data_IF_318810594801
#
_entry.id   IF_318810594801
#
_cell.length_a   1.000
_cell.length_b   1.000
_cell.length_c   1.000
_cell.angle_alpha   90.00
_cell.angle_beta   90.00
_cell.angle_gamma   90.00
#
_symmetry.space_group_name_H-M   'P 1'
#
loop_
_entity.id
_entity.type
_entity.pdbx_description
1 polymer ?
#
# COMPACT_ATOMS: atom_id res chain seq x y z
N UNK A 1 6.32 -17.90 -10.20
CA UNK A 1 4.84 -18.44 -10.01
C UNK A 1 5.09 -19.86 -9.35
N UNK A 2 4.74 -20.63 -8.03
CA UNK A 2 4.74 -21.48 -7.21
C UNK A 2 3.02 -21.74 -7.64
N UNK A 3 2.30 -22.88 -7.30
CA UNK A 3 1.39 -23.46 -7.05
C UNK A 3 1.71 -24.32 -5.29
N UNK A 4 2.77 -24.44 -4.73
CA UNK A 4 3.45 -24.97 -3.83
C UNK A 4 2.86 -26.25 -3.76
N UNK A 5 3.05 -27.43 -5.19
CA UNK A 5 3.16 -28.10 -5.58
C UNK A 5 1.89 -28.49 -5.33
N UNK A 6 0.54 -27.81 -5.69
CA UNK A 6 -0.72 -28.76 -6.04
C UNK A 6 -1.22 -28.45 -7.14
N UNK A 7 -0.56 -27.30 -8.25
CA UNK A 7 -0.69 -27.78 -9.88
C UNK A 7 0.55 -27.40 -10.47
N UNK A 8 1.53 -28.33 -10.48
CA UNK A 8 2.95 -28.16 -11.64
C UNK A 8 2.03 -27.57 -12.63
N UNK A 9 1.79 -28.27 -13.32
CA UNK A 9 1.35 -28.03 -15.34
C UNK A 9 0.53 -26.36 -14.92
N UNK A 10 -0.05 -26.52 -14.07
CA UNK A 10 -0.62 -24.66 -13.90
C UNK A 10 0.30 -23.44 -14.17
N UNK A 11 1.09 -23.81 -12.81
CA UNK A 11 2.36 -22.90 -12.93
C UNK A 11 3.10 -22.97 -14.29
N UNK A 12 3.54 -23.96 -14.80
CA UNK A 12 4.24 -23.99 -16.25
C UNK A 12 3.10 -23.49 -17.59
N UNK A 13 1.97 -23.64 -16.88
CA UNK A 13 1.26 -22.78 -18.22
C UNK A 13 0.94 -21.48 -18.41
N UNK A 14 1.05 -20.64 -16.77
CA UNK A 14 1.41 -19.38 -16.91
C UNK A 14 2.86 -19.18 -17.03
N UNK A 15 3.98 -19.34 -16.70
CA UNK A 15 5.12 -19.53 -16.58
C UNK A 15 5.10 -19.24 -18.04
N UNK A 16 4.98 -20.13 -19.27
CA UNK A 16 4.79 -20.45 -21.13
C UNK A 16 4.02 -19.03 -21.27
N UNK A 17 3.17 -18.41 -20.62
CA UNK A 17 2.04 -17.35 -21.23
C UNK A 17 3.33 -16.13 -20.68
N UNK A 18 3.72 -15.80 -19.66
CA UNK A 18 4.30 -14.59 -19.58
C UNK A 18 6.10 -14.85 -20.28
N UNK A 19 6.22 -16.01 -20.24
CA UNK A 19 7.42 -15.79 -21.44
C UNK A 19 7.20 -15.48 -22.64
N UNK A 20 6.14 -15.67 -23.07
CA UNK A 20 5.93 -15.19 -24.94
C UNK A 20 5.38 -13.42 -24.87
N UNK A 21 5.33 -13.03 -23.14
CA UNK A 21 5.06 -11.62 -23.41
C UNK A 21 6.20 -10.84 -23.24
N UNK A 22 7.42 -11.41 -22.94
CA UNK A 22 8.47 -10.96 -22.56
C UNK A 22 9.56 -10.68 -23.62
N UNK A 23 10.11 -9.41 -24.14
CA UNK A 23 11.12 -9.76 -24.84
C UNK A 23 12.32 -10.48 -25.41
N UNK A 24 12.72 -10.85 -26.61
CA UNK A 24 13.51 -11.30 -26.70
C UNK A 24 14.81 -10.45 -26.35
N UNK A 25 15.77 -11.36 -25.12
CA UNK A 25 17.01 -11.08 -24.71
C UNK A 25 17.11 -10.96 -23.23
N UNK A 26 15.70 -10.99 -22.50
CA UNK A 26 15.56 -10.79 -21.26
C UNK A 26 16.10 -11.73 -20.13
N UNK A 27 16.82 -13.22 -21.12
CA UNK A 27 17.22 -14.20 -20.61
C UNK A 27 18.59 -13.76 -19.71
N UNK A 28 19.45 -12.77 -21.36
CA UNK A 28 20.83 -12.56 -21.17
C UNK A 28 20.70 -11.69 -19.98
N UNK A 29 19.81 -10.74 -19.78
CA UNK A 29 19.98 -9.82 -18.25
C UNK A 29 19.54 -10.65 -17.15
N UNK A 30 18.58 -11.50 -17.47
CA UNK A 30 18.05 -11.82 -15.90
C UNK A 30 19.90 -13.30 -15.57
N UNK A 31 20.51 -13.50 -16.49
CA UNK A 31 21.77 -14.22 -16.51
C UNK A 31 22.71 -12.85 -15.69
N UNK A 32 23.15 -12.08 -16.32
CA UNK A 32 23.79 -10.58 -15.44
C UNK A 32 23.14 -10.74 -14.67
N UNK A 33 22.05 -10.06 -13.73
CA UNK A 33 20.97 -10.04 -12.53
C UNK A 33 21.95 -11.20 -11.74
N UNK A 34 22.36 -12.45 -11.77
CA UNK A 34 22.39 -13.52 -11.61
C UNK A 34 23.92 -13.53 -10.63
N UNK A 35 24.93 -12.82 -12.04
CA UNK A 35 25.93 -12.85 -11.69
C UNK A 35 26.57 -11.69 -10.82
N UNK A 36 26.05 -10.26 -11.23
CA UNK A 36 26.07 -9.04 -10.50
C UNK A 36 25.70 -8.98 -8.89
N UNK A 37 24.51 -9.71 -8.70
CA UNK A 37 24.01 -9.93 -7.65
C UNK A 37 25.50 -9.78 -6.64
N UNK A 38 25.88 -10.94 -6.91
CA UNK A 38 26.98 -11.05 -5.93
C UNK A 38 27.52 -9.98 -5.61
N UNK A 39 28.50 -9.24 -6.49
CA UNK A 39 28.98 -8.08 -6.72
C UNK A 39 28.56 -6.95 -5.71
N UNK A 40 27.30 -6.57 -6.71
CA UNK A 40 26.33 -5.27 -6.04
C UNK A 40 26.15 -5.76 -3.97
N UNK A 41 25.99 -6.87 -3.71
CA UNK A 41 25.76 -7.45 -2.43
C UNK A 41 27.30 -7.35 -1.23
N UNK A 42 28.28 -7.55 -2.25
CA UNK A 42 29.88 -7.73 -1.53
C UNK A 42 30.66 -6.30 -2.01
N UNK A 43 30.33 -4.98 -2.20
CA UNK A 43 31.31 -4.24 -2.88
C UNK A 43 30.52 -2.70 -1.60
N UNK A 44 30.38 -3.59 -0.77
CA UNK A 44 30.24 -2.60 1.03
C UNK A 44 29.23 -1.25 0.36
N UNK A 45 28.38 -1.41 -0.44
CA UNK A 45 28.21 0.03 -0.75
C UNK A 45 26.30 0.21 0.14
N UNK A 46 25.85 1.65 0.08
CA UNK A 46 24.39 1.60 1.00
C UNK A 46 23.55 0.73 0.26
N UNK A 47 22.10 0.39 1.39
CA UNK A 47 21.34 -0.05 0.78
C UNK A 47 20.32 0.87 -0.25
N UNK A 48 20.33 2.17 -0.08
CA UNK A 48 20.16 3.06 -1.40
C UNK A 48 20.62 2.92 -2.49
N UNK A 49 21.93 3.07 -2.30
CA UNK A 49 23.14 2.49 -3.68
C UNK A 49 22.68 1.07 -4.59
N UNK A 50 22.43 0.12 -3.64
CA UNK A 50 22.22 -1.28 -4.33
C UNK A 50 21.02 -1.12 -4.46
N UNK A 51 19.45 -0.54 -4.01
CA UNK A 51 18.42 -0.28 -4.85
C UNK A 51 18.49 0.25 -6.20
N UNK A 52 19.15 1.54 -6.42
CA UNK A 52 19.31 2.46 -7.42
C UNK A 52 19.97 1.45 -8.89
N UNK A 53 20.89 1.16 -8.32
CA UNK A 53 21.61 -0.16 -9.21
C UNK A 53 20.73 -0.67 -9.78
N UNK A 54 19.69 -1.53 -9.24
CA UNK A 54 18.74 -2.20 -9.19
C UNK A 54 17.63 -1.81 -10.23
N UNK A 55 17.46 -0.53 -10.09
CA UNK A 55 16.45 0.27 -11.14
C UNK A 55 16.86 0.59 -12.14
N UNK A 56 18.39 1.25 -11.90
CA UNK A 56 18.98 1.64 -13.34
C UNK A 56 19.08 0.22 -14.30
N UNK A 57 19.31 -0.68 -13.88
CA UNK A 57 19.71 -1.65 -14.09
C UNK A 57 18.47 -2.23 -15.18
N UNK A 58 17.26 -2.41 -14.14
CA UNK A 58 16.00 -2.98 -14.57
C UNK A 58 15.24 -1.81 -15.97
N UNK A 59 15.66 -0.70 -15.56
CA UNK A 59 15.37 0.41 -17.00
C UNK A 59 16.19 -0.28 -18.09
N UNK A 60 17.96 -0.22 -18.04
CA UNK A 60 18.40 -0.40 -18.87
C UNK A 60 17.63 -2.00 -19.58
N UNK A 61 17.37 -2.85 -18.87
CA UNK A 61 16.70 -4.03 -19.79
C UNK A 61 15.51 -3.88 -20.06
N UNK A 62 14.79 -2.98 -20.13
CA UNK A 62 13.56 -2.31 -20.21
C UNK A 62 13.42 -1.27 -21.45
N UNK A 63 14.21 -0.99 -21.68
CA UNK A 63 14.71 -0.07 -22.68
C UNK A 63 15.91 -0.47 -23.75
N UNK A 64 16.52 -0.97 -23.60
CA UNK A 64 17.54 -1.96 -24.69
C UNK A 64 17.20 -3.73 -24.87
N UNK A 65 16.43 -4.30 -24.76
CA UNK A 65 16.29 -5.73 -24.24
C UNK A 65 17.10 -6.89 -24.92
N UNK A 66 17.77 -6.15 -26.71
CA UNK A 66 18.82 -6.90 -27.09
C UNK A 66 19.99 -6.84 -26.84
N UNK A 67 20.56 -5.45 -26.11
CA UNK A 67 21.61 -4.97 -25.77
C UNK A 67 22.19 -6.70 -24.73
N UNK A 68 23.56 -6.89 -25.09
CA UNK A 68 24.18 -8.18 -24.10
C UNK A 68 24.83 -7.59 -23.28
N UNK A 69 24.23 -7.62 -21.80
CA UNK A 69 25.05 -6.68 -20.74
C UNK A 69 26.73 -7.23 -20.66
N UNK A 70 27.51 -6.43 -20.38
CA UNK A 70 28.77 -6.63 -20.15
C UNK A 70 29.19 -5.68 -18.96
N UNK A 71 30.63 -6.01 -18.72
CA UNK A 71 31.26 -5.67 -17.53
C UNK A 71 31.11 -4.04 -17.40
N UNK A 72 31.40 -3.38 -18.93
CA UNK A 72 31.33 -2.28 -18.50
C UNK A 72 30.15 -1.03 -18.81
N UNK A 73 28.99 -2.25 -18.72
CA UNK A 73 27.90 -1.69 -18.24
C UNK A 73 27.31 -1.96 -16.81
N UNK A 74 27.71 -2.95 -16.00
CA UNK A 74 27.92 -3.20 -14.72
C UNK A 74 28.95 -1.55 -13.99
N UNK A 75 29.89 -1.20 -14.70
CA UNK A 75 30.83 -0.62 -14.09
C UNK A 75 30.17 0.99 -13.98
N UNK A 76 29.29 0.98 -15.09
CA UNK A 76 28.72 2.55 -14.98
C UNK A 76 27.55 2.94 -14.62
N UNK A 77 26.74 1.27 -14.22
CA UNK A 77 25.63 1.61 -13.32
C UNK A 77 25.85 1.43 -12.40
N UNK A 78 27.40 1.01 -12.31
CA UNK A 78 27.28 0.87 -10.44
C UNK A 78 28.16 2.16 -10.12
N UNK A 79 29.06 2.75 -10.72
CA UNK A 79 29.37 4.15 -10.59
C UNK A 79 28.23 5.53 -10.68
N UNK A 80 27.12 5.45 -11.55
CA UNK A 80 26.15 6.32 -11.03
C UNK A 80 25.39 5.62 -9.50
N UNK A 81 25.32 4.62 -9.44
CA UNK A 81 24.58 3.98 -8.27
C UNK A 81 25.04 4.60 -6.82
N UNK A 82 26.56 4.59 -7.19
CA UNK A 82 27.17 4.87 -6.03
C UNK A 82 27.72 6.62 -6.08
N UNK A 83 27.70 7.41 -7.00
CA UNK A 83 28.09 8.94 -7.07
C UNK A 83 27.13 10.12 -6.97
N UNK A 84 25.43 9.26 -6.34
CA UNK A 84 24.52 10.02 -5.76
C UNK A 84 24.72 9.94 -4.67
N UNK A 85 24.44 11.45 -3.68
CA UNK A 85 24.74 11.52 -2.49
C UNK A 85 23.74 10.67 -1.78
N UNK A 86 23.53 9.68 -0.68
CA UNK A 86 22.51 8.38 0.37
C UNK A 86 21.63 9.90 -0.08
N UNK A 87 20.56 9.39 -0.15
CA UNK A 87 18.93 9.95 -0.08
C UNK A 87 18.89 10.08 1.24
N UNK A 88 18.69 11.18 2.40
CA UNK A 88 18.21 11.13 3.39
C UNK A 88 17.18 10.79 3.35
N UNK A 89 17.39 9.64 4.90
CA UNK A 89 16.65 8.97 5.24
C UNK A 89 14.95 9.39 5.58
N UNK A 90 14.21 8.55 5.61
CA UNK A 90 12.77 9.69 5.75
C UNK A 90 12.01 8.28 6.58
N UNK A 91 10.51 8.76 7.23
CA UNK A 91 9.36 7.84 7.54
C UNK A 91 8.40 8.23 7.14
N UNK A 92 7.75 6.62 6.68
CA UNK A 92 6.10 7.22 5.99
C UNK A 92 5.66 6.36 7.08
N UNK A 93 4.24 6.73 8.00
CA UNK A 93 3.15 6.06 8.13
C UNK A 93 2.44 6.27 7.49
N UNK A 94 2.04 4.32 7.71
CA UNK A 94 1.07 3.60 6.58
C UNK A 94 0.24 2.92 7.13
N UNK A 95 -1.12 3.71 6.90
CA UNK A 95 -2.82 2.69 7.18
C UNK A 95 -2.80 1.15 6.82
N UNK A 96 -2.38 0.51 7.60
CA UNK A 96 -2.67 -1.12 6.48
C UNK A 96 -4.07 -1.33 6.10
N UNK A 97 -5.15 -0.41 6.64
CA UNK A 97 -6.50 -0.77 6.56
C UNK A 97 -7.02 -1.41 7.25
N UNK A 98 -8.15 -2.31 7.15
CA UNK A 98 -9.13 -3.37 8.35
C UNK A 98 -8.23 -5.02 8.20
N UNK A 99 -7.37 -5.09 7.35
CA UNK A 99 -6.41 -6.18 7.26
C UNK A 99 -6.86 -7.01 6.00
N UNK A 100 -8.03 -6.38 5.47
CA UNK A 100 -8.07 -7.41 3.89
C UNK A 100 -7.13 -6.42 2.98
N UNK A 101 -6.07 -7.15 2.40
CA UNK A 101 -4.95 -7.03 1.53
C UNK A 101 -5.41 -5.97 0.15
N UNK A 102 -6.89 -6.24 -0.47
CA UNK A 102 -7.31 -5.18 -1.45
C UNK A 102 -7.74 -3.64 -0.66
N UNK A 103 -7.68 -3.74 0.27
CA UNK A 103 -8.23 -2.27 0.99
C UNK A 103 -6.94 -1.69 1.01
N UNK A 104 -5.79 -1.88 0.60
CA UNK A 104 -4.37 -1.15 0.64
C UNK A 104 -4.55 0.05 -0.07
N UNK A 105 -4.69 0.98 0.04
CA UNK A 105 -4.17 2.47 -1.00
C UNK A 105 -2.85 2.00 -1.62
N UNK A 106 -2.88 2.47 -3.11
CA UNK A 106 -2.31 2.40 -3.98
C UNK A 106 -0.59 3.14 -3.50
N UNK A 107 -1.04 3.99 -2.96
CA UNK A 107 0.04 4.79 -1.81
C UNK A 107 0.83 3.87 -0.51
N UNK A 108 0.19 3.51 -0.12
CA UNK A 108 0.34 2.78 0.83
C UNK A 108 1.26 1.28 0.12
N UNK A 109 0.96 0.43 -0.71
CA UNK A 109 1.72 -0.19 -1.79
C UNK A 109 2.93 0.00 -2.62
N UNK A 110 2.98 1.23 -3.05
CA UNK A 110 4.14 1.85 -3.78
C UNK A 110 5.37 2.29 -1.81
N UNK A 111 4.35 2.68 -1.42
CA UNK A 111 5.27 2.83 0.37
C UNK A 111 6.63 1.60 0.58
N UNK A 112 5.45 0.53 0.49
CA UNK A 112 6.09 -0.99 1.17
C UNK A 112 6.69 -1.64 0.37
N UNK A 113 6.84 -1.63 -1.01
CA UNK A 113 7.88 -1.75 -1.97
C UNK A 113 9.04 -0.64 -2.40
N UNK A 114 9.33 0.24 -1.68
CA UNK A 114 9.80 1.65 -1.31
C UNK A 114 10.73 1.72 -0.33
N UNK A 115 10.08 0.79 0.85
CA UNK A 115 10.62 0.60 2.43
C UNK A 115 12.05 -0.31 2.02
N UNK A 116 12.97 0.09 3.22
CA UNK A 116 14.46 -0.31 3.63
C UNK A 116 13.79 -1.27 4.45
N UNK A 117 13.11 -0.72 5.84
CA UNK A 117 12.92 -1.10 6.71
C UNK A 117 11.27 -1.11 7.01
N UNK A 118 10.78 -2.40 7.57
CA UNK A 118 9.29 -1.97 8.27
C UNK A 118 9.28 -2.33 9.04
N UNK A 119 8.10 -1.52 10.30
CA UNK A 119 8.30 -1.46 11.51
C UNK A 119 6.68 -1.69 11.87
N UNK A 120 6.06 -2.72 12.10
CA UNK A 120 5.42 -3.70 11.28
C UNK A 120 4.21 -3.46 13.07
N UNK A 121 2.97 -3.17 12.99
CA UNK A 121 1.85 -3.06 14.34
C UNK A 121 1.87 -4.53 14.23
N UNK A 122 1.80 -5.41 15.85
CA UNK A 122 0.55 -6.40 15.60
C UNK A 122 -0.92 -6.60 15.03
N UNK A 123 -1.24 -5.34 14.67
CA UNK A 123 -2.87 -5.60 14.46
C UNK A 123 -2.69 -5.90 13.17
N UNK A 124 -1.07 -5.45 12.63
CA UNK A 124 -1.29 -5.47 10.70
C UNK A 124 -1.51 -7.07 10.26
N UNK A 125 -2.03 -7.39 9.49
CA UNK A 125 -2.34 -8.84 8.95
C UNK A 125 -1.49 -9.57 7.72
N UNK A 126 -0.47 -10.31 8.03
CA UNK A 126 0.35 -10.93 7.57
C UNK A 126 0.40 -11.00 6.40
N UNK A 127 -1.00 -10.82 5.31
CA UNK A 127 -1.21 -10.96 4.15
C UNK A 127 -0.58 -9.70 3.44
N UNK A 128 -0.60 -8.57 4.13
CA UNK A 128 -0.45 -7.54 3.57
C UNK A 128 1.37 -7.29 3.36
N UNK A 129 1.78 -8.24 4.12
CA UNK A 129 3.16 -8.34 4.18
C UNK A 129 3.76 -9.12 2.60
N UNK A 130 3.23 -9.49 2.63
CA UNK A 130 3.79 -10.29 0.82
C UNK A 130 3.62 -9.37 -0.01
N UNK A 131 3.43 -8.14 0.10
CA UNK A 131 3.24 -7.04 -1.08
C UNK A 131 4.45 -5.75 -0.84
N UNK A 132 5.10 -6.37 0.44
CA UNK A 132 6.52 -5.55 0.23
C UNK A 132 7.45 -6.10 -0.15
N UNK A 133 8.57 -5.24 -0.24
CA UNK A 133 9.58 -5.55 -1.05
C UNK A 133 10.66 -7.04 -0.25
N UNK A 134 10.96 -7.67 -0.96
CA UNK A 134 11.62 -9.18 -0.60
C UNK A 134 12.70 -8.97 0.20
N UNK A 135 13.41 -8.17 0.03
CA UNK A 135 14.57 -7.01 0.75
C UNK A 135 14.13 -6.32 1.93
N UNK A 136 13.15 -6.15 2.37
CA UNK A 136 12.77 -4.60 3.30
C UNK A 136 13.09 -5.82 4.92
N UNK A 137 13.79 -5.22 5.16
CA UNK A 137 14.06 -5.67 6.66
C UNK A 137 11.76 -5.75 7.54
N UNK A 138 11.66 -6.45 7.63
CA UNK A 138 10.04 -6.46 8.76
C UNK A 138 10.30 -6.72 10.05
N UNK A 139 9.89 -5.80 10.98
CA UNK A 139 10.48 -5.58 12.56
C UNK A 139 9.09 -5.74 13.34
N UNK A 140 8.66 -6.77 13.79
CA UNK A 140 7.52 -6.59 14.16
C UNK A 140 7.93 -5.47 15.82
N UNK A 141 6.77 -4.60 15.41
CA UNK A 141 6.86 -3.43 17.01
C UNK A 141 5.31 -3.27 17.31
N UNK A 142 5.15 -2.83 18.87
CA UNK A 142 4.13 -2.87 19.52
C UNK A 142 4.25 -3.89 21.22
N UNK A 143 3.32 -3.73 21.71
CA UNK A 143 3.25 -3.64 22.99
C UNK A 143 2.65 -5.25 23.90
N UNK A 144 3.96 -6.47 24.40
CA UNK A 144 2.89 -7.05 25.06
C UNK A 144 2.17 -6.85 26.14
N UNK A 145 0.93 -6.69 25.79
CA UNK A 145 0.02 -6.61 26.06
C UNK A 145 -0.51 -5.54 28.09
N UNK A 146 0.56 -4.69 28.11
CA UNK A 146 0.72 -4.08 29.74
C UNK A 146 1.23 -3.08 29.60
N UNK A 147 0.99 -1.95 27.74
CA UNK A 147 0.89 -0.85 28.24
C UNK A 147 2.19 0.25 28.66
N UNK A 148 3.26 -0.31 28.75
CA UNK A 148 4.13 0.83 29.56
C UNK A 148 4.41 1.82 28.66
N UNK A 149 4.61 3.41 28.90
CA UNK A 149 5.05 4.12 27.86
C UNK A 149 6.57 3.67 27.58
N UNK A 150 7.06 3.12 28.14
CA UNK A 150 8.44 2.45 28.18
C UNK A 150 8.47 2.22 26.48
N UNK A 151 7.77 1.59 26.22
CA UNK A 151 7.83 0.80 24.77
C UNK A 151 7.41 1.59 23.57
N UNK A 152 7.08 2.84 23.60
CA UNK A 152 6.53 4.04 22.72
C UNK A 152 8.17 4.91 22.37
N UNK A 153 8.56 4.93 23.65
CA UNK A 153 9.71 5.92 23.41
C UNK A 153 10.82 5.26 22.57
N UNK A 154 10.76 3.87 22.89
CA UNK A 154 12.00 2.91 22.41
C UNK A 154 11.50 2.81 21.23
N UNK A 155 10.47 2.56 20.63
CA UNK A 155 10.03 2.15 19.01
C UNK A 155 10.54 3.93 18.26
N UNK A 156 9.91 4.65 18.74
CA UNK A 156 10.52 6.35 18.50
C UNK A 156 11.27 6.37 18.29
N UNK A 157 12.37 5.97 19.20
CA UNK A 157 13.50 6.12 18.96
C UNK A 157 14.27 4.88 18.17
N UNK A 158 14.34 4.04 18.07
CA UNK A 158 14.29 2.98 16.86
C UNK A 158 14.23 3.41 15.79
N UNK A 159 12.77 4.30 15.19
CA UNK A 159 12.50 4.61 13.93
C UNK A 159 13.66 5.65 13.70
N UNK A 160 13.10 6.64 14.73
CA UNK A 160 14.34 7.57 14.22
C UNK A 160 15.92 7.21 13.94
N UNK A 161 16.58 6.58 14.90
CA UNK A 161 17.58 6.07 14.46
C UNK A 161 17.88 5.02 13.03
N UNK A 162 17.17 4.38 12.72
CA UNK A 162 16.81 4.00 11.45
C UNK A 162 17.03 4.45 10.45
N UNK A 163 16.20 6.15 10.80
CA UNK A 163 15.72 7.37 9.91
C UNK A 163 16.80 7.88 9.22
N UNK A 164 18.15 8.23 10.34
CA UNK A 164 19.07 9.05 10.51
C UNK A 164 20.39 8.07 9.73
N UNK A 165 20.09 6.78 10.45
CA UNK A 165 20.83 6.00 9.34
C UNK A 165 20.55 5.82 7.84
N UNK A 166 20.41 7.15 7.42
CA UNK A 166 19.61 6.93 5.68
C UNK A 166 19.01 6.09 5.28
N UNK A 167 18.30 5.12 5.97
CA UNK A 167 16.94 4.19 5.97
C UNK A 167 15.76 4.84 5.36
N UNK A 168 14.71 4.18 4.56
CA UNK A 168 13.20 4.45 4.02
C UNK A 168 12.91 3.51 5.23
N UNK A 169 11.77 4.26 5.99
CA UNK A 169 11.61 3.25 7.08
C UNK A 169 9.79 3.69 7.01
N UNK A 170 8.94 2.36 6.92
CA UNK A 170 7.84 2.57 7.17
C UNK A 170 7.28 2.14 8.10
N UNK A 171 5.86 2.66 8.98
CA UNK A 171 5.76 2.18 10.41
C UNK A 171 3.77 1.83 9.61
N UNK A 172 3.81 0.58 9.69
CA UNK A 172 2.93 0.03 9.01
C UNK A 172 1.93 0.21 10.41
N UNK A 173 0.74 0.60 10.87
CA UNK A 173 -0.63 0.44 11.33
C UNK A 173 -1.28 -0.61 11.20
N UNK A 174 -1.97 -1.05 11.74
CA UNK A 174 -3.81 -1.40 11.83
C UNK A 174 -4.44 -0.42 11.44
N UNK A 175 -5.57 -0.03 10.27
CA UNK A 175 -6.88 0.41 10.13
C UNK A 175 -6.13 2.03 9.56
N UNK A 176 -6.35 2.82 10.19
CA UNK A 176 -5.60 4.37 9.73
C UNK A 176 -4.87 5.03 10.89
N UNK A 177 -3.94 5.81 10.39
CA UNK A 177 -2.95 6.05 10.94
C UNK A 177 -2.54 7.41 12.58
N UNK A 178 -3.35 7.87 12.27
CA UNK A 178 -4.09 8.90 12.80
C UNK A 178 -5.19 9.08 14.11
N UNK A 179 -6.55 8.07 13.78
CA UNK A 179 -7.53 8.36 14.30
C UNK A 179 -7.44 7.58 15.24
N UNK A 180 -6.98 6.32 15.49
CA UNK A 180 -6.82 5.84 16.99
C UNK A 180 -5.62 5.01 17.84
N UNK A 181 -4.30 5.72 16.80
CA UNK A 181 -3.15 5.41 17.27
C UNK A 181 -2.48 6.71 17.86
N UNK A 182 -1.05 5.62 17.90
CA UNK A 182 -0.06 6.96 18.58
C UNK A 182 0.57 7.72 17.47
N UNK A 183 0.05 7.98 16.14
CA UNK A 183 0.71 8.27 15.37
C UNK A 183 0.93 9.80 15.50
N UNK A 184 0.87 10.59 16.18
CA UNK A 184 0.65 12.01 17.03
C UNK A 184 2.37 11.87 17.83
N UNK A 185 2.46 11.06 18.37
CA UNK A 185 3.37 10.63 19.14
C UNK A 185 5.03 10.43 17.85
N UNK A 186 4.55 9.51 17.46
CA UNK A 186 5.92 9.13 16.29
C UNK A 186 6.20 10.51 15.40
N UNK A 187 5.21 11.43 15.11
CA UNK A 187 5.55 12.73 14.05
C UNK A 187 6.13 12.98 14.91
N UNK A 188 5.82 13.60 16.43
CA UNK A 188 6.40 14.67 16.95
C UNK A 188 7.95 14.43 17.09
N UNK A 189 8.31 13.19 17.72
CA UNK A 189 9.80 12.34 17.56
C UNK A 189 10.05 12.43 16.56
N UNK A 190 9.69 12.29 15.27
CA UNK A 190 10.19 12.48 13.74
C UNK A 190 10.52 13.90 13.79
N UNK A 191 10.01 15.04 13.50
CA UNK A 191 10.29 16.37 13.57
C UNK A 191 11.09 16.44 14.35
N UNK A 192 11.23 16.54 15.87
CA UNK A 192 12.09 16.97 17.09
C UNK A 192 13.14 16.46 16.43
N UNK A 193 13.68 15.77 15.77
CA UNK A 193 14.91 14.52 15.49
C UNK A 193 15.09 14.99 13.47
N UNK A 194 14.31 16.09 13.36
CA UNK A 194 14.53 17.29 11.86
C UNK A 194 14.26 15.80 10.58
N UNK A 195 13.21 14.76 10.98
CA UNK A 195 13.36 13.64 9.84
C UNK A 195 11.87 14.20 9.05
N UNK A 196 12.04 14.04 7.85
CA UNK A 196 10.97 13.63 6.91
C UNK A 196 10.13 12.69 7.03
N UNK A 197 8.66 13.42 7.19
CA UNK A 197 7.73 12.39 8.05
C UNK A 197 6.69 12.67 6.28
N UNK A 198 6.23 11.30 6.31
CA UNK A 198 5.08 11.23 5.10
C UNK A 198 3.83 10.82 5.56
N UNK A 199 3.10 10.82 5.57
CA UNK A 199 1.34 10.13 6.46
C UNK A 199 0.62 10.03 4.92
N UNK A 200 0.57 8.08 4.85
CA UNK A 200 -0.15 7.64 3.80
C UNK A 200 -1.27 7.07 4.51
N UNK A 201 -2.69 7.38 4.12
CA UNK A 201 -4.15 6.88 5.04
C UNK A 201 -4.46 5.68 4.58
N UNK A 202 -5.06 4.68 5.19
CA UNK A 202 -5.65 3.57 5.17
C UNK A 202 -7.07 3.67 5.45
N UNK A 203 -8.23 2.92 4.76
CA UNK A 203 -9.37 2.55 5.18
C UNK A 203 -9.52 2.21 6.69
N UNK A 204 -9.68 3.63 7.16
CA UNK A 204 -10.54 2.74 8.96
C UNK A 204 -11.67 1.89 9.34
N UNK A 205 -10.81 0.67 10.30
CA UNK A 205 -12.09 -0.56 10.81
C UNK A 205 -13.61 0.07 10.83
N UNK A 206 -13.98 1.05 11.37
CA UNK A 206 -15.06 1.76 11.02
C UNK A 206 -16.24 1.73 9.65
N UNK A 207 -15.37 2.48 8.75
CA UNK A 207 -15.67 2.82 7.31
C UNK A 207 -16.05 1.12 6.85
N UNK A 208 -14.95 0.60 7.27
CA UNK A 208 -14.56 -1.05 6.18
C UNK A 208 -15.72 -2.11 7.52
N UNK A 209 -15.78 -1.79 8.65
CA UNK A 209 -16.85 -2.96 9.04
C UNK A 209 -18.35 -2.08 8.46
N UNK A 210 -18.51 -0.97 9.31
CA UNK A 210 -20.15 -0.28 7.88
C UNK A 210 -20.08 -0.76 6.64
N UNK A 211 -19.44 -0.89 5.95
CA UNK A 211 -19.80 -1.01 4.35
C UNK A 211 -19.91 -2.82 4.65
N UNK A 212 -19.44 -3.55 4.92
CA UNK A 212 -19.40 -5.07 5.42
C UNK A 212 -20.42 -5.45 6.29
N UNK A 213 -20.83 -4.68 7.29
CA UNK A 213 -22.40 -5.43 7.96
C UNK A 213 -23.43 -4.00 6.84
N UNK A 214 -23.30 -3.45 5.94
CA UNK A 214 -24.49 -2.74 5.26
C UNK A 214 -25.24 -1.32 5.67
N UNK A 215 -23.93 -1.13 6.96
CA UNK A 215 -25.00 0.04 7.47
C UNK A 215 -25.04 0.84 6.95
N UNK A 216 -26.10 1.60 6.96
CA UNK A 216 -26.51 2.95 6.00
C UNK A 216 -27.00 2.26 4.77
N UNK A 217 -27.01 0.72 4.16
CA UNK A 217 -27.89 0.51 3.23
C UNK A 217 -29.14 0.81 3.48
N UNK A 218 -29.79 1.93 2.97
CA UNK A 218 -31.35 2.31 2.81
C UNK A 218 -32.64 0.57 2.43
N UNK A 219 -32.99 -0.16 3.53
CA UNK A 219 -33.93 -0.96 3.30
C UNK A 219 -34.91 -0.70 2.22
N UNK A 220 -34.69 -1.75 1.52
CA UNK A 220 -35.87 -1.69 0.26
C UNK A 220 -37.64 -1.88 0.81
N UNK A 221 -37.85 -0.72 1.21
CA UNK A 221 -38.99 -0.56 1.02
C UNK A 221 -39.57 0.23 -0.07
N UNK A 222 -40.31 -0.57 -0.84
CA UNK A 222 -41.22 -0.51 -2.01
C UNK A 222 -41.56 1.22 -1.60
N UNK A 223 -41.49 1.94 -2.46
CA UNK A 223 -41.87 3.61 -2.68
C UNK A 223 -42.96 3.60 -3.19
N UNK A 224 -43.95 3.91 -1.96
CA UNK A 224 -45.41 3.58 -2.29
C UNK A 224 -45.38 4.08 -4.09
N UNK A 225 -45.63 3.03 -4.53
CA UNK A 225 -46.38 3.51 -5.65
C UNK A 225 -47.57 4.54 -5.57
N UNK A 226 -47.87 5.30 -6.06
CA UNK A 226 -48.85 6.43 -6.21
C UNK A 226 -49.49 5.91 -7.24
N UNK A 227 -50.46 4.87 -6.82
CA UNK A 227 -51.54 4.59 -7.18
C UNK A 227 -52.30 5.74 -7.93
N UNK A 228 -52.54 6.40 -9.34
CA UNK A 228 -53.06 7.87 -9.06
C UNK A 228 -54.48 7.06 -8.94
N UNK A 229 -55.32 8.02 -8.37
CA UNK A 229 -56.89 7.31 -7.66
C UNK A 229 -57.82 7.79 -9.02
N UNK A 230 -58.55 6.95 -9.31
CA UNK A 230 -59.40 6.67 -10.10
C UNK A 230 -60.02 7.72 -10.67
N UNK A 231 -59.80 8.58 -11.95
CA UNK A 231 -60.79 9.75 -12.00
C UNK A 231 -62.10 9.60 -11.62
N UNK A 232 -63.07 10.50 -10.57
CA UNK A 232 -64.43 10.23 -10.76
C UNK A 232 -65.03 10.96 -11.80
N UNK A 233 -65.82 10.00 -12.31
CA UNK A 233 -66.86 10.76 -13.31
C UNK A 233 -67.46 11.89 -13.41
N UNK A 234 -67.58 12.92 -14.38
CA UNK A 234 -68.53 14.34 -14.23
C UNK A 234 -69.97 14.09 -14.17
N UNK A 235 -70.31 14.11 -12.12
CA UNK A 235 -71.69 14.14 -12.33
C UNK A 235 -72.09 15.78 -12.03
N UNK A 236 -73.16 15.67 -13.16
CA UNK A 236 -74.00 16.53 -13.57
C UNK A 236 -74.26 17.87 -12.64
N UNK A 237 -73.92 19.12 -13.35
CA UNK A 237 -74.19 20.35 -12.46
C UNK A 237 -75.52 20.87 -13.41
N UNK A 238 -76.55 20.55 -12.10
CA UNK A 238 -77.52 21.15 -12.36
C UNK A 238 -78.36 21.18 -10.98
N UNK A 239 -78.77 22.33 -10.52
CA UNK A 239 -79.91 22.42 -9.10
C UNK A 239 -79.52 22.41 -7.35
N UNK A 240 -79.86 23.33 -7.15
CA UNK A 240 -80.36 24.25 -7.04
C UNK A 240 -80.04 25.29 -5.78
N UNK A 241 -80.26 26.39 -6.33
CA UNK A 241 -80.06 28.04 -5.83
C UNK A 241 -81.07 27.90 -4.58
N UNK A 242 -80.96 28.22 -3.48
CA UNK A 242 -82.08 29.07 -1.95
C UNK A 242 -81.66 28.52 -0.90
N UNK A 243 -80.95 29.38 -0.09
CA UNK A 243 -81.65 30.42 0.70
C UNK A 243 -80.45 31.23 1.64
N UNK A 244 -80.34 32.57 1.49
CA UNK A 244 -80.20 33.26 2.51
C UNK A 244 -80.43 33.13 3.75
N UNK A 245 -79.87 33.72 4.73
CA UNK A 245 -79.92 34.05 5.47
C UNK A 245 -80.67 33.89 7.11
N UNK A 246 -80.42 33.66 8.17
CA UNK A 246 -80.44 34.20 10.09
C UNK A 246 -80.62 33.02 10.52
N UNK A 247 -80.27 33.44 11.50
CA UNK A 247 -80.30 32.94 13.06
C UNK A 247 -78.73 33.29 14.00
#
# INVERSE_FOLDING_TARGET
>A
ISTEGAAPVFAQAIRAKLETMLPRGFARWADAARRWRKWVQSAGVSSTARRRFWQLFAACAMNHPGHEPAQGDFDALFEIAKGQAAEAGAVTLVGAGAGDPELLTLRALRALQAADIILVDELVSPDILDFARREAKKMLVGTTGDGSACEQDEMNTLMVALAKAGRRVVRLTGGEVTTFGRGGEEIAACRAAGIAVEIVPGIGAAEAAAARLLLGAIPETPLPVCCGSPAAPPGDRARAMRSTDRG
#
